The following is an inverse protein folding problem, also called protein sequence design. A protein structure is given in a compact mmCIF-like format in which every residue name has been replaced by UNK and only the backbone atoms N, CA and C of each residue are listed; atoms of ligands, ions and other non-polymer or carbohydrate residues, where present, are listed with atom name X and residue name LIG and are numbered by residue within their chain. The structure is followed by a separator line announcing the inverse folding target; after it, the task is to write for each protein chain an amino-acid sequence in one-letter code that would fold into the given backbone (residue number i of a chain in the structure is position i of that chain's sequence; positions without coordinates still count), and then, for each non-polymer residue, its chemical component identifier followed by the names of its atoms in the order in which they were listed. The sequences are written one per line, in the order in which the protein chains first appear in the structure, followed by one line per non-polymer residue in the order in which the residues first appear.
data_IF_216533491014
#
_entry.id   IF_216533491014
#
_cell.length_a   1.000
_cell.length_b   1.000
_cell.length_c   1.000
_cell.angle_alpha   90.00
_cell.angle_beta   90.00
_cell.angle_gamma   90.00
#
_symmetry.space_group_name_H-M   'P 1'
#
loop_
_entity.id
_entity.type
_entity.pdbx_description
1 polymer ?
#
# COMPACT_ATOMS: atom_id res chain seq x y z
N UNK A 1 15.25 -3.06 -30.10
CA UNK A 1 14.71 -2.41 -28.37
C UNK A 1 15.69 -2.46 -27.45
N UNK A 2 15.52 -1.27 -26.97
CA UNK A 2 15.82 -0.94 -25.58
C UNK A 2 15.69 -1.33 -24.37
N UNK A 3 16.26 -1.97 -23.76
CA UNK A 3 15.34 -2.95 -22.49
C UNK A 3 15.47 -2.37 -20.94
N UNK A 4 14.36 -2.52 -20.67
CA UNK A 4 14.02 -1.80 -18.81
C UNK A 4 13.62 -2.72 -17.84
N UNK A 5 14.61 -2.24 -16.63
CA UNK A 5 13.99 -3.71 -15.32
C UNK A 5 13.94 -2.15 -14.32
N UNK A 6 12.71 -2.09 -13.65
CA UNK A 6 12.40 -2.05 -12.43
C UNK A 6 11.98 -2.77 -11.38
N UNK A 7 13.26 -2.49 -10.29
CA UNK A 7 12.88 -2.92 -8.99
C UNK A 7 12.26 -2.07 -8.29
N UNK A 8 11.37 -3.14 -7.22
CA UNK A 8 10.14 -2.57 -6.24
C UNK A 8 10.48 -2.64 -5.10
N UNK A 9 10.46 -2.59 -4.08
CA UNK A 9 10.51 -2.58 -2.82
C UNK A 9 9.58 -1.55 -2.06
N UNK A 10 8.58 -1.82 -1.10
CA UNK A 10 7.90 -1.11 -0.07
C UNK A 10 6.35 -1.68 -0.24
N UNK A 11 5.24 -0.71 0.28
CA UNK A 11 4.27 -0.58 -0.81
C UNK A 11 3.26 -0.91 -1.35
N UNK A 12 2.08 -0.74 -1.51
CA UNK A 12 1.14 -0.26 -2.59
C UNK A 12 1.49 0.81 -3.67
N UNK A 13 1.50 1.89 -2.83
CA UNK A 13 1.94 3.37 -3.62
C UNK A 13 3.39 3.13 -4.29
N UNK A 14 4.15 1.98 -4.02
CA UNK A 14 5.43 2.34 -4.67
C UNK A 14 4.94 1.25 -6.01
N UNK A 15 3.77 0.17 -5.61
CA UNK A 15 3.99 -0.68 -7.01
C UNK A 15 3.29 0.06 -7.99
N UNK A 16 2.12 1.10 -7.75
CA UNK A 16 1.75 2.15 -8.44
C UNK A 16 2.81 2.98 -9.22
N UNK A 17 3.48 3.69 -8.41
CA UNK A 17 4.49 4.43 -9.32
C UNK A 17 5.33 3.70 -10.04
N UNK A 18 5.57 2.45 -9.89
CA UNK A 18 6.38 1.54 -10.45
C UNK A 18 5.50 1.00 -11.96
N UNK A 19 4.40 0.67 -11.83
CA UNK A 19 3.59 0.63 -12.81
C UNK A 19 3.33 2.14 -13.85
N UNK A 20 3.09 3.48 -13.15
CA UNK A 20 3.11 4.27 -14.06
C UNK A 20 4.42 4.46 -15.15
N UNK A 21 5.69 4.10 -14.18
CA UNK A 21 7.00 4.10 -14.53
C UNK A 21 7.34 3.60 -15.85
N UNK A 22 6.60 2.45 -15.76
CA UNK A 22 7.13 0.97 -16.55
C UNK A 22 5.73 1.65 -18.15
N UNK A 23 4.77 2.02 -17.88
CA UNK A 23 3.73 2.28 -19.05
C UNK A 23 4.61 3.74 -19.47
N UNK A 24 4.87 4.43 -18.77
CA UNK A 24 5.86 5.92 -19.83
C UNK A 24 6.99 5.28 -20.57
N UNK A 25 7.90 4.30 -19.90
CA UNK A 25 9.10 3.46 -20.59
C UNK A 25 8.37 2.65 -21.83
N UNK A 26 6.80 1.79 -21.38
CA UNK A 26 6.76 1.32 -22.76
C UNK A 26 6.18 1.96 -24.01
N UNK A 27 5.39 3.81 -23.10
CA UNK A 27 5.45 4.30 -24.59
C UNK A 27 6.52 4.68 -25.41
N UNK A 28 7.68 4.84 -24.64
CA UNK A 28 8.68 5.40 -25.62
C UNK A 28 9.16 4.14 -25.87
N UNK A 29 8.57 3.29 -26.14
CA UNK A 29 9.60 2.24 -26.73
C UNK A 29 10.09 0.94 -26.32
N UNK A 30 10.53 1.52 -25.31
CA UNK A 30 11.28 0.23 -24.50
C UNK A 30 10.56 -0.75 -24.34
N UNK A 31 11.19 -1.97 -23.61
CA UNK A 31 10.71 -3.43 -23.23
C UNK A 31 11.05 -3.87 -21.81
N UNK A 32 10.47 -4.27 -20.94
CA UNK A 32 10.53 -5.11 -19.92
C UNK A 32 11.77 -6.49 -19.85
N UNK A 33 12.57 -6.08 -19.20
CA UNK A 33 13.94 -7.28 -19.25
C UNK A 33 13.19 -8.06 -17.61
N UNK A 34 13.93 -9.11 -17.48
CA UNK A 34 13.76 -10.23 -16.36
C UNK A 34 15.02 -9.67 -15.77
N UNK A 35 15.84 -9.01 -15.87
CA UNK A 35 17.31 -8.67 -14.94
C UNK A 35 17.99 -7.64 -15.39
N UNK A 36 18.64 -6.71 -14.01
CA UNK A 36 19.28 -5.78 -14.85
C UNK A 36 20.64 -5.57 -15.10
N UNK A 37 20.99 -7.03 -15.59
CA UNK A 37 22.07 -7.15 -16.45
C UNK A 37 21.59 -7.30 -18.07
N UNK A 38 20.39 -7.39 -18.09
CA UNK A 38 19.85 -7.35 -20.22
C UNK A 38 19.37 -5.52 -20.40
N UNK A 39 19.22 -4.96 -19.05
CA UNK A 39 19.14 -3.50 -18.71
C UNK A 39 19.48 -2.34 -19.68
N UNK A 40 19.20 -1.62 -20.42
CA UNK A 40 19.86 -0.59 -20.63
C UNK A 40 19.19 0.59 -19.78
N UNK A 41 18.46 0.61 -19.55
CA UNK A 41 17.94 1.30 -17.90
C UNK A 41 17.50 0.37 -16.77
N UNK A 42 18.05 0.94 -15.70
CA UNK A 42 17.38 0.24 -14.28
C UNK A 42 16.76 1.81 -13.47
N UNK A 43 15.55 1.27 -12.96
CA UNK A 43 14.79 1.78 -11.86
C UNK A 43 14.79 1.16 -10.93
N UNK A 44 15.77 1.89 -9.58
CA UNK A 44 14.49 1.43 -7.95
C UNK A 44 13.80 2.03 -7.91
N UNK A 45 13.19 1.56 -7.44
CA UNK A 45 11.48 2.77 -6.53
C UNK A 45 11.63 1.64 -5.10
N UNK A 46 12.36 2.28 -3.92
CA UNK A 46 12.41 2.28 -2.97
C UNK A 46 11.74 2.42 -1.58
N UNK A 47 12.01 1.86 -0.72
CA UNK A 47 11.33 2.16 0.70
C UNK A 47 12.28 1.80 1.95
N UNK A 48 12.01 3.39 2.82
CA UNK A 48 12.60 3.11 3.58
C UNK A 48 12.12 3.18 5.54
N UNK A 49 10.49 2.65 5.08
CA UNK A 49 9.98 2.42 6.06
C UNK A 49 9.83 1.41 7.45
N UNK A 50 11.06 0.36 6.99
CA UNK A 50 11.62 -0.61 7.71
C UNK A 50 13.08 -0.23 7.00
N UNK A 51 14.16 -0.74 7.80
CA UNK A 51 15.32 -1.06 8.35
C UNK A 51 15.76 -2.46 7.10
N UNK A 52 15.13 -2.68 7.34
CA UNK A 52 14.98 -4.49 6.62
C UNK A 52 14.95 -3.94 4.98
N UNK A 53 14.42 -2.83 4.52
CA UNK A 53 14.06 -2.11 3.53
C UNK A 53 15.28 -1.63 2.84
N UNK A 54 15.36 -0.38 3.75
CA UNK A 54 16.35 0.25 3.67
C UNK A 54 18.08 -0.70 3.56
N UNK A 55 18.02 -1.53 3.89
CA UNK A 55 19.15 -2.90 4.00
C UNK A 55 19.47 -3.05 2.71
N UNK A 56 17.84 -3.47 2.15
CA UNK A 56 17.78 -4.29 0.58
C UNK A 56 18.15 -3.03 -0.28
N UNK A 57 17.85 -1.87 -0.25
CA UNK A 57 18.08 -0.73 -1.05
C UNK A 57 19.35 -0.70 -1.18
N UNK A 58 20.05 -0.40 0.09
CA UNK A 58 21.33 -0.57 -0.21
C UNK A 58 22.50 -1.39 -0.99
N UNK A 59 21.58 -2.66 -0.63
CA UNK A 59 22.34 -3.91 -1.16
C UNK A 59 22.18 -3.94 -2.44
N UNK A 60 21.18 -3.79 -2.94
CA UNK A 60 20.92 -3.27 -4.33
C UNK A 60 21.94 -2.51 -5.11
N UNK A 61 21.95 -1.08 -4.56
CA UNK A 61 23.10 -0.07 -5.17
C UNK A 61 24.30 -0.90 -5.06
N UNK A 62 24.72 -1.02 -4.15
CA UNK A 62 26.30 -2.37 -4.49
C UNK A 62 26.10 -2.84 -5.13
N UNK A 63 25.37 -3.64 -5.91
CA UNK A 63 25.45 -5.00 -7.24
C UNK A 63 25.52 -4.22 -8.12
N UNK A 64 24.33 -2.82 -8.61
CA UNK A 64 24.41 -1.92 -9.28
C UNK A 64 26.01 -1.08 -9.66
N UNK A 65 26.55 -1.01 -8.76
CA UNK A 65 27.58 -0.51 -9.04
C UNK A 65 28.88 -1.32 -9.84
N UNK A 66 28.79 -2.79 -9.39
CA UNK A 66 29.72 -3.66 -10.43
C UNK A 66 29.03 -3.57 -11.64
N UNK A 67 27.43 -4.12 -12.09
CA UNK A 67 27.01 -3.93 -13.39
C UNK A 67 27.67 -2.77 -13.75
N UNK A 68 27.32 -1.06 -13.20
CA UNK A 68 27.87 -0.09 -13.64
C UNK A 68 29.51 -0.09 -14.62
N UNK A 69 30.02 -0.72 -13.49
CA UNK A 69 31.47 -1.35 -14.47
C UNK A 69 31.81 -1.81 -15.64
N UNK A 70 30.76 -3.11 -15.29
CA UNK A 70 30.77 -3.91 -16.55
C UNK A 70 30.16 -3.65 -17.93
N UNK A 71 29.06 -2.59 -17.69
CA UNK A 71 28.47 -2.20 -18.81
C UNK A 71 27.96 -0.82 -18.62
N UNK A 72 29.22 0.45 -18.79
CA UNK A 72 29.02 1.94 -18.10
C UNK A 72 27.33 2.55 -19.02
N UNK A 73 27.23 2.05 -20.35
CA UNK A 73 25.95 3.03 -20.82
C UNK A 73 25.02 2.51 -20.08
N UNK A 74 24.53 1.74 -18.94
CA UNK A 74 23.46 1.22 -18.55
C UNK A 74 23.27 2.30 -17.77
N UNK A 75 21.69 3.12 -18.13
CA UNK A 75 21.41 4.04 -16.87
C UNK A 75 20.90 3.44 -15.57
N UNK A 76 20.92 3.99 -14.26
CA UNK A 76 20.65 3.79 -13.10
C UNK A 76 19.71 4.70 -12.62
N UNK A 77 18.51 4.55 -12.10
CA UNK A 77 17.56 5.99 -11.84
C UNK A 77 16.98 5.22 -10.51
N UNK A 78 17.09 6.71 -9.68
CA UNK A 78 16.32 5.97 -8.35
C UNK A 78 15.53 6.72 -7.54
N UNK A 79 14.79 6.46 -6.95
CA UNK A 79 13.33 7.06 -6.60
C UNK A 79 12.59 6.57 -5.40
N UNK A 80 11.17 6.69 -5.05
CA UNK A 80 10.69 6.15 -3.81
C UNK A 80 11.38 6.90 -2.73
N UNK A 81 10.87 6.51 -1.42
CA UNK A 81 11.20 6.90 -0.01
C UNK A 81 13.00 7.31 0.47
N UNK A 82 13.66 6.53 -0.48
CA UNK A 82 14.85 6.32 0.11
C UNK A 82 15.97 8.13 -0.96
N UNK A 83 14.97 8.37 -1.55
CA UNK A 83 15.27 9.96 -2.00
C UNK A 83 14.77 10.58 -1.23
N UNK A 84 15.90 11.64 -0.60
CA UNK A 84 15.20 12.63 0.41
C UNK A 84 15.57 14.05 0.04
N UNK A 85 15.23 15.19 0.61
CA UNK A 85 15.66 16.13 0.47
C UNK A 85 16.96 16.27 -0.29
N UNK A 86 18.19 15.91 0.78
CA UNK A 86 19.69 16.00 0.06
C UNK A 86 19.64 14.82 -0.64
N UNK A 87 19.71 15.29 -2.11
CA UNK A 87 20.14 14.47 -3.22
C UNK A 87 21.48 14.70 -3.36
N UNK A 88 22.27 16.31 -3.67
CA UNK A 88 23.15 16.49 -3.52
C UNK A 88 24.21 15.33 -2.53
N UNK A 89 23.55 14.70 -1.40
CA UNK A 89 24.40 14.24 -0.63
C UNK A 89 23.99 12.46 -1.01
N UNK A 90 23.38 12.07 -1.60
CA UNK A 90 23.15 10.48 -2.44
C UNK A 90 23.91 10.66 -3.48
N UNK A 91 24.10 11.44 -4.55
CA UNK A 91 24.56 11.67 -5.64
C UNK A 91 26.39 11.51 -4.91
N UNK A 92 26.41 11.86 -3.93
CA UNK A 92 28.17 11.58 -3.73
C UNK A 92 27.96 10.63 -3.07
N UNK A 93 27.43 9.88 -2.57
CA UNK A 93 26.96 8.75 -1.88
C UNK A 93 27.21 7.53 -3.06
N UNK A 94 26.30 7.73 -4.15
CA UNK A 94 25.58 6.89 -4.68
C UNK A 94 26.68 7.18 -6.13
N UNK A 95 27.70 7.65 -6.41
CA UNK A 95 28.11 8.31 -7.60
C UNK A 95 28.11 7.30 -9.03
N UNK A 96 27.58 6.14 -9.07
CA UNK A 96 27.11 5.21 -10.21
C UNK A 96 25.67 5.45 -10.87
N UNK A 97 24.92 6.35 -9.88
CA UNK A 97 23.43 6.58 -10.03
C UNK A 97 23.38 7.63 -10.86
N UNK A 98 22.79 7.50 -11.86
CA UNK A 98 22.63 8.80 -13.41
C UNK A 98 21.33 9.55 -12.71
N UNK A 99 20.87 9.19 -11.61
CA UNK A 99 19.78 10.44 -11.54
C UNK A 99 18.74 9.97 -10.04
N UNK A 100 18.73 10.60 -9.36
CA UNK A 100 17.82 10.39 -8.19
C UNK A 100 16.39 11.64 -8.59
N UNK A 101 14.98 11.20 -8.29
CA UNK A 101 14.11 11.74 -8.04
C UNK A 101 13.04 11.55 -7.10
N UNK A 102 12.34 12.45 -6.80
CA UNK A 102 11.79 12.12 -5.56
C UNK A 102 10.34 11.49 -5.95
N UNK A 103 9.99 10.35 -4.88
CA UNK A 103 8.18 9.61 -5.19
C UNK A 103 7.23 10.78 -5.80
N UNK A 104 6.84 10.43 -6.83
CA UNK A 104 5.50 10.96 -7.57
C UNK A 104 5.84 12.13 -8.28
N UNK A 105 7.54 13.18 -8.49
CA UNK A 105 8.19 13.80 -9.03
C UNK A 105 7.71 13.41 -10.70
N UNK A 106 7.12 12.62 -11.30
CA UNK A 106 7.14 12.51 -12.65
C UNK A 106 7.83 13.16 -14.05
N UNK A 107 7.29 14.57 -13.27
CA UNK A 107 7.65 16.04 -14.50
C UNK A 107 9.17 15.94 -14.27
N UNK A 108 9.98 15.60 -13.26
CA UNK A 108 11.89 15.47 -13.18
C UNK A 108 11.83 14.78 -13.67
N UNK A 109 11.53 13.46 -14.03
CA UNK A 109 11.87 12.24 -14.60
C UNK A 109 11.79 12.30 -16.21
N UNK A 110 10.56 13.29 -16.90
CA UNK A 110 10.48 12.96 -17.73
C UNK A 110 11.56 13.95 -18.22
N UNK A 111 11.66 15.22 -17.76
CA UNK A 111 12.31 16.25 -18.36
C UNK A 111 14.29 15.47 -18.61
N UNK A 112 14.56 14.76 -17.19
CA UNK A 112 15.34 14.10 -17.71
C UNK A 112 15.83 13.15 -18.72
N UNK A 113 14.79 12.38 -18.71
CA UNK A 113 14.12 11.74 -20.09
C UNK A 113 14.32 11.97 -21.12
N UNK A 114 13.89 12.96 -22.05
CA UNK A 114 14.01 13.81 -22.58
C UNK A 114 15.54 14.29 -23.03
N UNK A 115 16.47 15.26 -22.06
CA UNK A 115 17.36 15.71 -22.21
C UNK A 115 18.71 14.35 -22.47
N UNK A 116 18.27 13.04 -22.05
CA UNK A 116 18.71 11.93 -22.41
C UNK A 116 18.52 10.96 -23.88
N UNK A 117 17.52 12.11 -24.64
CA UNK A 117 17.41 11.14 -25.73
C UNK A 117 16.70 9.87 -26.08
N UNK A 118 15.86 10.23 -24.29
CA UNK A 118 14.46 9.08 -24.42
C UNK A 118 13.66 9.72 -25.36
N UNK A 119 13.03 8.91 -26.17
CA UNK A 119 11.48 9.48 -26.86
C UNK A 119 10.68 10.01 -26.35
N UNK A 120 10.02 10.80 -26.39
CA UNK A 120 8.58 11.55 -25.77
C UNK A 120 8.02 10.54 -24.99
N UNK A 121 8.13 10.82 -23.83
CA UNK A 121 7.19 9.62 -22.52
C UNK A 121 5.81 10.52 -22.43
N UNK A 122 5.13 9.85 -22.79
CA UNK A 122 3.97 10.31 -23.03
C UNK A 122 2.87 9.89 -21.77
N UNK A 123 2.02 10.20 -21.30
CA UNK A 123 1.23 10.12 -19.69
C UNK A 123 1.01 8.38 -19.89
N UNK A 124 1.91 7.71 -18.76
CA UNK A 124 1.46 6.14 -18.95
C UNK A 124 -0.26 6.05 -18.99
N UNK A 125 0.35 5.15 -20.39
CA UNK A 125 -1.00 3.84 -20.52
C UNK A 125 -0.90 3.24 -19.39
N UNK A 126 -2.14 2.94 -18.92
CA UNK A 126 -2.39 1.75 -17.41
C UNK A 126 -1.86 0.40 -18.08
N UNK A 127 -0.74 -0.34 -17.59
CA UNK A 127 -1.03 -1.86 -17.43
C UNK A 127 -2.07 -2.24 -17.32
N UNK A 128 -2.66 -3.38 -18.48
CA UNK A 128 -3.54 -4.46 -18.66
C UNK A 128 -3.45 -4.96 -17.39
N UNK A 129 -4.07 -5.05 -16.31
CA UNK A 129 -4.24 -5.70 -15.21
C UNK A 129 -5.70 -5.61 -14.74
N UNK A 130 -6.06 -6.51 -14.48
CA UNK A 130 -7.34 -6.43 -13.66
C UNK A 130 -7.84 -5.42 -12.41
N UNK A 131 -6.77 -5.29 -11.64
CA UNK A 131 -6.93 -4.66 -10.90
C UNK A 131 -5.44 -3.05 -10.73
N UNK A 132 -6.27 -1.98 -10.48
CA UNK A 132 -5.52 -0.80 -11.23
C UNK A 132 -5.28 -0.28 -9.91
N UNK A 133 -3.99 0.88 -9.53
CA UNK A 133 -3.89 1.64 -8.12
C UNK A 133 -3.90 3.12 -8.89
N UNK A 134 -4.62 3.84 -8.17
CA UNK A 134 -4.75 5.46 -8.16
C UNK A 134 -3.94 6.13 -6.98
N UNK A 135 -2.92 6.40 -6.98
CA UNK A 135 -2.40 7.57 -6.04
C UNK A 135 -3.77 8.88 -6.03
N UNK A 136 -4.26 9.09 -4.82
CA UNK A 136 -4.74 10.14 -5.27
C UNK A 136 -4.54 11.41 -4.04
N UNK A 137 -3.55 11.01 -2.73
CA UNK A 137 -3.43 12.31 -2.23
C UNK A 137 -1.53 11.60 -1.79
N UNK A 138 -0.77 12.25 -1.72
CA UNK A 138 0.40 12.44 -1.82
C UNK A 138 0.88 13.30 -0.09
N UNK A 139 1.49 12.90 0.70
CA UNK A 139 2.01 12.86 1.53
C UNK A 139 1.45 12.70 2.70
N UNK A 140 1.52 13.38 4.37
CA UNK A 140 0.87 13.37 5.38
C UNK A 140 1.01 14.38 6.39
N UNK A 141 0.29 15.29 6.97
CA UNK A 141 0.06 16.30 7.87
C UNK A 141 0.15 15.42 9.31
N UNK A 142 -0.63 14.43 9.40
CA UNK A 142 -0.41 13.86 10.91
C UNK A 142 1.06 14.34 11.69
N UNK A 143 1.90 13.56 11.27
CA UNK A 143 3.44 13.64 12.08
C UNK A 143 3.27 13.04 13.24
N UNK A 144 2.82 11.66 13.18
CA UNK A 144 3.00 10.86 13.87
C UNK A 144 4.12 10.63 14.44
N UNK A 145 4.98 10.37 15.85
CA UNK A 145 6.06 10.77 15.77
C UNK A 145 7.46 9.75 15.23
N UNK A 146 6.43 8.10 15.08
CA UNK A 146 7.75 7.11 14.57
C UNK A 146 7.52 7.36 13.10
N UNK A 147 6.83 8.05 12.45
CA UNK A 147 6.86 8.47 10.85
C UNK A 147 7.87 8.23 9.97
N UNK A 148 8.11 8.78 9.20
CA UNK A 148 9.22 9.19 8.37
C UNK A 148 8.45 9.63 7.21
N UNK A 149 7.24 9.61 6.87
CA UNK A 149 6.43 9.92 5.79
C UNK A 149 6.21 11.51 5.18
N UNK A 150 6.39 11.94 6.36
CA UNK A 150 6.19 13.55 6.02
C UNK A 150 7.31 14.20 5.98
N UNK A 151 8.75 13.42 6.06
CA UNK A 151 9.47 13.89 5.99
C UNK A 151 10.22 13.47 4.11
N UNK A 152 9.75 12.22 3.88
CA UNK A 152 10.15 12.06 2.61
C UNK A 152 9.50 12.25 1.60
N UNK A 153 7.84 12.09 2.22
CA UNK A 153 6.79 12.60 0.88
C UNK A 153 6.10 14.19 0.98
N UNK A 154 6.52 14.96 1.73
CA UNK A 154 6.31 15.81 2.53
C UNK A 154 4.79 16.30 2.87
N UNK A 155 3.71 17.46 2.89
CA UNK A 155 2.79 17.44 3.65
C UNK A 155 1.40 17.23 2.17
N UNK A 156 0.44 17.04 3.11
CA UNK A 156 -0.69 16.44 2.10
C UNK A 156 -0.94 17.08 0.82
N UNK A 157 -0.84 16.85 -0.42
CA UNK A 157 -1.55 17.05 -1.47
C UNK A 157 -2.68 15.88 -2.33
N UNK A 158 -3.49 16.59 -2.18
CA UNK A 158 -4.65 15.98 -3.45
C UNK A 158 -4.92 16.18 -4.47
N UNK A 159 -5.10 15.43 -5.67
CA UNK A 159 -5.32 15.56 -6.40
C UNK A 159 -6.89 16.08 -7.25
N UNK A 160 -7.10 16.64 -7.81
CA UNK A 160 -8.07 16.61 -8.20
C UNK A 160 -8.89 16.26 -8.70
N UNK A 161 -10.25 16.32 -8.34
CA UNK A 161 -11.40 14.51 -8.39
C UNK A 161 -11.64 14.32 -9.65
N UNK A 162 -11.67 15.64 -10.68
CA UNK A 162 -11.92 15.01 -12.26
C UNK A 162 -10.78 14.43 -12.57
N UNK A 163 -9.61 14.65 -12.13
CA UNK A 163 -8.10 14.66 -12.93
C UNK A 163 -8.28 13.21 -12.15
N UNK A 164 -9.14 12.37 -10.74
CA UNK A 164 -8.68 10.94 -10.49
C UNK A 164 -9.48 10.26 -11.13
N UNK A 165 -10.86 10.93 -11.52
CA UNK A 165 -11.99 10.25 -12.14
C UNK A 165 -11.51 10.19 -13.91
N UNK A 166 -10.73 11.25 -14.85
CA UNK A 166 -10.67 10.77 -16.04
C UNK A 166 -9.60 9.73 -16.01
N UNK A 167 -8.46 9.42 -14.85
CA UNK A 167 -7.55 8.61 -15.26
C UNK A 167 -8.48 7.21 -14.81
N UNK A 168 -8.90 6.83 -13.83
CA UNK A 168 -9.69 5.87 -13.53
C UNK A 168 -11.24 4.84 -14.74
N UNK A 169 -11.90 6.62 -15.75
CA UNK A 169 -12.19 5.90 -16.38
C UNK A 169 -11.09 5.41 -17.80
N UNK A 170 -9.98 6.07 -18.13
CA UNK A 170 -9.24 5.47 -18.81
C UNK A 170 -8.99 4.07 -18.71
N UNK A 171 -8.11 3.60 -17.05
CA UNK A 171 -7.99 2.58 -16.95
C UNK A 171 -9.13 1.69 -17.04
N UNK A 172 -10.40 1.85 -16.51
CA UNK A 172 -11.66 0.95 -16.79
C UNK A 172 -12.10 0.58 -18.43
N UNK A 173 -11.44 1.61 -19.27
CA UNK A 173 -11.75 1.27 -20.75
C UNK A 173 -10.67 0.37 -21.34
N UNK A 174 -9.59 0.34 -20.68
CA UNK A 174 -8.47 -0.27 -20.50
C UNK A 174 -8.13 -2.17 -19.63
N UNK A 175 -9.51 -2.47 -19.34
CA UNK A 175 -10.04 -3.33 -18.83
C UNK A 175 -9.59 -3.10 -17.86
N UNK A 176 -9.40 -2.15 -16.80
CA UNK A 176 -8.92 -2.54 -15.14
C UNK A 176 -10.70 -2.94 -14.69
N UNK A 177 -10.84 -3.82 -13.70
CA UNK A 177 -11.96 -4.08 -13.12
C UNK A 177 -12.41 -3.72 -11.48
N UNK A 178 -11.28 -3.31 -11.17
CA UNK A 178 -10.98 -2.95 -9.65
C UNK A 178 -9.91 -1.81 -9.43
N UNK A 179 -10.33 -0.99 -9.01
CA UNK A 179 -9.52 0.24 -8.75
C UNK A 179 -8.81 0.45 -7.34
N UNK A 180 -7.80 0.44 -6.75
CA UNK A 180 -7.77 0.73 -5.10
C UNK A 180 -6.77 2.18 -5.44
N UNK A 181 -7.51 2.97 -4.83
CA UNK A 181 -7.32 4.42 -4.08
C UNK A 181 -6.15 4.43 -3.32
N UNK A 182 -5.07 4.72 -3.26
CA UNK A 182 -3.82 5.16 -2.39
C UNK A 182 -3.52 6.26 -2.17
N UNK A 183 -2.96 6.39 -0.62
CA UNK A 183 -2.39 7.79 -0.30
C UNK A 183 -1.10 7.45 1.22
N UNK A 184 -1.37 7.95 1.98
CA UNK A 184 -0.82 8.17 3.30
C UNK A 184 -1.50 8.32 4.00
N UNK A 185 -3.01 8.75 3.83
CA UNK A 185 -3.94 8.99 5.00
C UNK A 185 -4.86 8.99 3.65
N UNK A 186 -5.70 8.44 2.87
CA UNK A 186 -6.64 8.48 2.26
C UNK A 186 -8.37 9.10 2.78
N UNK A 187 -8.01 9.04 3.50
CA UNK A 187 -9.64 9.48 4.37
C UNK A 187 -9.29 11.22 4.49
N UNK A 188 -8.26 11.47 4.38
CA UNK A 188 -8.01 13.10 4.50
C UNK A 188 -7.92 13.60 2.63
N UNK A 189 -8.58 12.87 1.98
CA UNK A 189 -8.25 13.14 0.58
C UNK A 189 -9.47 14.67 0.49
N UNK A 190 -8.70 15.91 -0.40
CA UNK A 190 -9.76 16.60 -0.59
C UNK A 190 -9.32 17.89 0.63
N UNK A 191 -9.23 17.76 1.71
CA UNK A 191 -9.29 18.88 2.84
C UNK A 191 -8.08 20.01 2.22
N UNK A 192 -7.39 19.85 1.38
CA UNK A 192 -6.78 20.77 0.93
C UNK A 192 -6.76 21.98 -0.52
N UNK A 193 -7.92 20.72 -1.24
CA UNK A 193 -8.48 21.37 -2.76
C UNK A 193 -9.86 22.38 -2.06
N UNK A 194 -9.53 23.39 -3.21
CA UNK A 194 -11.07 24.48 -3.02
C UNK A 194 -12.14 23.52 -3.03
N UNK A 195 -12.93 23.80 -2.48
CA UNK A 195 -14.72 23.56 -2.09
C UNK A 195 -14.93 22.17 -0.66
N UNK A 196 -13.19 21.57 -0.51
CA UNK A 196 -13.09 20.58 0.36
C UNK A 196 -13.89 19.35 0.06
N UNK A 197 -14.02 18.91 -1.50
CA UNK A 197 -14.60 17.65 -1.34
C UNK A 197 -13.45 16.48 -0.87
N UNK A 198 -14.61 15.36 0.13
CA UNK A 198 -13.86 14.43 0.54
C UNK A 198 -13.65 13.00 0.12
N UNK A 199 -13.22 12.15 0.63
CA UNK A 199 -12.97 11.12 -0.04
C UNK A 199 -14.76 10.50 -0.43
N UNK A 200 -15.44 10.31 0.12
CA UNK A 200 -16.84 10.16 -0.20
C UNK A 200 -17.35 10.86 -1.77
N UNK A 201 -17.34 12.03 -1.87
CA UNK A 201 -17.29 12.53 -2.54
C UNK A 201 -16.16 11.87 -3.65
N UNK A 202 -15.35 11.77 -3.60
CA UNK A 202 -14.61 10.96 -4.52
C UNK A 202 -15.26 9.49 -5.39
N UNK A 203 -15.47 8.78 -4.28
CA UNK A 203 -16.37 7.58 -3.88
C UNK A 203 -17.34 7.34 -4.52
N UNK A 204 -18.69 8.39 -4.83
CA UNK A 204 -19.76 8.71 -5.69
C UNK A 204 -19.40 8.53 -6.84
N UNK A 205 -18.49 9.63 -7.14
CA UNK A 205 -17.92 10.33 -8.49
C UNK A 205 -16.80 8.80 -9.53
N UNK A 206 -16.75 7.81 -8.80
CA UNK A 206 -16.55 6.77 -9.06
C UNK A 206 -17.40 5.78 -9.52
N UNK A 207 -18.02 5.63 -8.41
CA UNK A 207 -19.13 4.62 -8.43
C UNK A 207 -19.48 4.37 -9.79
N UNK A 208 -20.38 5.44 -10.53
CA UNK A 208 -20.58 5.06 -11.81
C UNK A 208 -20.10 4.60 -13.36
N UNK A 209 -18.71 4.91 -12.71
CA UNK A 209 -17.53 4.64 -13.80
C UNK A 209 -18.32 3.11 -15.02
N UNK A 210 -18.32 3.25 -15.98
CA UNK A 210 -18.88 1.97 -17.08
C UNK A 210 -17.45 0.92 -16.85
N UNK A 211 -17.70 -0.50 -16.64
CA UNK A 211 -17.18 -1.41 -16.84
C UNK A 211 -15.87 -1.75 -15.45
N UNK A 212 -16.07 -0.89 -14.65
CA UNK A 212 -15.18 -1.11 -13.10
C UNK A 212 -16.56 -1.94 -12.15
N UNK A 213 -16.03 -3.05 -11.61
CA UNK A 213 -16.70 -3.61 -10.65
C UNK A 213 -16.07 -3.46 -9.22
N UNK A 214 -15.06 -3.08 -8.85
CA UNK A 214 -14.64 -2.63 -7.60
C UNK A 214 -14.13 -1.73 -6.99
N UNK A 215 -14.36 -1.03 -6.15
CA UNK A 215 -13.33 0.59 -5.55
C UNK A 215 -12.79 0.14 -4.38
N UNK A 216 -11.67 -0.02 -4.01
CA UNK A 216 -11.04 0.11 -2.93
C UNK A 216 -10.60 1.34 -2.51
N UNK A 217 -10.32 1.77 -1.61
CA UNK A 217 -8.95 2.19 -0.67
C UNK A 217 -8.33 1.88 0.53
N UNK A 218 -6.76 2.19 0.81
CA UNK A 218 -6.37 1.73 2.19
C UNK A 218 -5.56 3.27 2.38
N UNK A 219 -5.10 2.62 3.56
CA UNK A 219 -4.12 3.54 4.51
C UNK A 219 -5.14 4.97 4.93
N UNK A 220 -5.70 4.59 5.96
CA UNK A 220 -7.18 5.29 6.49
C UNK A 220 -6.15 5.80 8.09
N UNK A 221 -6.52 7.24 8.48
CA UNK A 221 -5.92 7.72 9.91
C UNK A 221 -7.62 7.15 10.70
N UNK A 222 -7.57 6.56 11.69
CA UNK A 222 -8.68 6.55 12.10
C UNK A 222 -9.25 7.84 12.77
N UNK A 223 -8.81 8.81 13.49
CA UNK A 223 -9.44 10.37 13.36
C UNK A 223 -10.00 11.01 12.28
N UNK A 224 -9.71 10.56 10.80
CA UNK A 224 -10.26 11.02 9.75
C UNK A 224 -11.30 10.25 9.20
N UNK A 225 -11.67 8.80 9.46
CA UNK A 225 -12.52 8.56 9.28
C UNK A 225 -14.41 9.00 9.38
N UNK A 226 -14.92 9.69 8.56
CA UNK A 226 -15.90 10.39 9.01
C UNK A 226 -16.99 9.37 8.77
N UNK A 227 -18.47 9.25 9.52
CA UNK A 227 -19.71 9.19 9.27
C UNK A 227 -19.92 8.98 7.95
N UNK A 228 -20.20 9.95 7.06
CA UNK A 228 -20.23 10.10 6.06
C UNK A 228 -19.72 9.43 4.86
N UNK A 229 -18.49 9.37 5.07
CA UNK A 229 -17.32 7.97 4.58
C UNK A 229 -18.05 6.67 4.82
N UNK A 230 -18.26 6.19 6.01
CA UNK A 230 -18.89 4.76 6.33
C UNK A 230 -19.84 4.27 5.72
N UNK A 231 -21.31 5.69 5.44
CA UNK A 231 -22.45 5.73 4.87
C UNK A 231 -22.14 5.60 3.29
N UNK A 232 -21.03 6.54 2.51
CA UNK A 232 -20.76 6.23 1.51
C UNK A 232 -20.25 4.56 1.63
N UNK A 233 -19.66 3.94 2.00
CA UNK A 233 -18.99 2.19 2.09
C UNK A 233 -20.04 1.57 2.09
N UNK A 234 -21.08 2.02 2.59
CA UNK A 234 -22.02 0.92 2.98
C UNK A 234 -23.10 1.09 2.02
N UNK A 235 -23.46 2.37 1.45
CA UNK A 235 -24.47 2.49 0.09
C UNK A 235 -24.24 2.17 -0.97
N UNK A 236 -22.75 2.15 -1.42
CA UNK A 236 -22.10 2.13 -2.51
C UNK A 236 -21.75 0.82 -2.92
N UNK A 237 -22.43 0.15 -3.80
CA UNK A 237 -22.17 -0.99 -4.34
C UNK A 237 -21.22 -1.49 -4.98
N UNK A 238 -20.43 -0.80 -5.58
CA UNK A 238 -18.98 -1.27 -5.62
C UNK A 238 -17.72 -1.02 -4.75
N UNK A 239 -17.97 -0.02 -3.80
CA UNK A 239 -16.97 0.24 -2.77
C UNK A 239 -17.19 -1.35 -1.92
N UNK A 240 -15.70 -1.94 -1.94
CA UNK A 240 -15.45 -3.14 -1.16
C UNK A 240 -15.55 -2.41 0.63
N UNK A 241 -16.32 -3.42 0.74
CA UNK A 241 -16.65 -3.36 2.90
C UNK A 241 -14.88 -4.18 3.44
N UNK A 242 -14.20 -3.61 3.19
CA UNK A 242 -12.89 -3.52 3.60
C UNK A 242 -12.40 -2.11 3.94
N UNK A 243 -12.28 -2.06 5.16
CA UNK A 243 -11.29 -0.84 5.75
C UNK A 243 -9.87 -0.87 6.73
N UNK A 244 -9.04 -0.66 6.31
CA UNK A 244 -7.66 -0.49 6.70
C UNK A 244 -8.01 1.07 7.74
N UNK A 245 -8.16 0.48 9.20
CA UNK A 245 -7.87 1.66 10.09
C UNK A 245 -6.78 1.17 11.41
N UNK A 246 -5.55 1.75 11.18
CA UNK A 246 -4.50 1.68 12.04
C UNK A 246 -4.41 2.02 13.37
N UNK A 247 -4.58 0.89 14.04
CA UNK A 247 -4.27 1.60 15.33
C UNK A 247 -3.48 2.12 16.46
N UNK A 248 -2.15 0.70 15.62
CA UNK A 248 -0.57 1.41 16.65
C UNK A 248 -0.96 0.68 17.88
N UNK A 249 -1.17 1.57 18.92
CA UNK A 249 -1.14 0.59 19.92
C UNK A 249 -2.57 0.96 20.35
N UNK A 250 -3.08 -0.05 21.74
CA UNK A 250 -4.37 0.62 22.41
C UNK A 250 -4.30 0.93 24.06
N UNK A 251 -2.85 1.21 23.80
CA UNK A 251 -3.23 2.45 25.15
C UNK A 251 -2.57 3.66 25.13
N UNK A 252 -3.18 4.78 26.27
CA UNK A 252 -3.84 5.89 25.40
C UNK A 252 -2.35 6.89 25.60
N UNK A 253 -1.64 6.64 26.82
CA UNK A 253 -0.09 6.87 26.65
C UNK A 253 1.13 6.88 25.53
N UNK A 254 0.77 5.57 25.22
CA UNK A 254 1.45 5.26 23.58
C UNK A 254 0.98 5.75 22.41
N UNK A 255 -0.42 6.05 22.48
CA UNK A 255 -0.97 6.63 21.39
C UNK A 255 -0.36 8.40 21.59
N UNK A 256 -0.72 8.67 22.92
CA UNK A 256 -0.06 10.01 23.07
C UNK A 256 1.37 10.45 22.31
N UNK A 257 1.67 9.59 22.82
CA UNK A 257 3.49 9.36 22.49
C UNK A 257 4.02 9.19 20.91
N UNK A 258 3.09 8.50 20.21
CA UNK A 258 2.77 8.13 18.96
C UNK A 258 2.35 10.09 18.14
N UNK A 259 1.75 10.66 18.74
CA UNK A 259 0.84 11.42 18.35
C UNK A 259 -0.63 10.84 17.53
N UNK A 260 -0.96 9.91 17.88
CA UNK A 260 -1.98 9.66 17.27
C UNK A 260 -3.45 10.45 17.09
N UNK A 261 -3.25 11.24 18.05
CA UNK A 261 -4.58 12.24 18.14
C UNK A 261 -6.05 11.53 18.34
N UNK A 262 -6.08 10.48 18.97
CA UNK A 262 -6.99 9.52 19.54
C UNK A 262 -6.88 8.54 20.96
N UNK A 263 -7.52 8.26 20.80
CA UNK A 263 -7.82 7.00 22.29
C UNK A 263 -8.15 5.88 22.21
N UNK A 264 -7.55 4.87 22.85
CA UNK A 264 -8.31 3.57 22.74
C UNK A 264 -9.84 3.32 22.95
N UNK A 265 -10.48 4.28 23.34
CA UNK A 265 -11.92 4.13 23.45
C UNK A 265 -12.15 4.93 22.32
N UNK A 266 -12.33 6.41 21.84
CA UNK A 266 -12.22 6.41 20.71
C UNK A 266 -12.52 5.34 19.40
N UNK A 267 -11.31 4.55 19.97
CA UNK A 267 -11.25 3.91 18.56
C UNK A 267 -11.93 2.49 18.13
N UNK A 268 -12.59 2.38 19.75
CA UNK A 268 -13.43 1.77 19.93
C UNK A 268 -15.12 1.75 19.23
N UNK A 269 -15.35 3.15 19.95
CA UNK A 269 -16.37 3.63 19.01
C UNK A 269 -16.64 3.83 17.89
N UNK A 270 -15.07 3.93 17.17
CA UNK A 270 -15.16 4.07 15.65
C UNK A 270 -15.49 2.31 15.11
N UNK A 271 -14.80 1.55 15.60
CA UNK A 271 -15.25 0.14 15.74
C UNK A 271 -16.50 -0.51 15.69
N UNK A 272 -17.54 0.33 16.97
CA UNK A 272 -18.70 -0.09 17.03
C UNK A 272 -19.34 0.38 16.04
N UNK A 273 -19.31 1.73 15.42
CA UNK A 273 -19.64 2.55 14.37
C UNK A 273 -19.93 2.13 13.01
N UNK A 274 -18.50 1.52 13.18
CA UNK A 274 -18.59 0.25 11.64
C UNK A 274 -19.03 -0.40 11.61
N UNK A 275 -19.30 -1.45 12.77
CA UNK A 275 -19.92 -2.86 12.67
C UNK A 275 -21.35 -2.51 12.52
N UNK A 276 -22.04 -1.36 13.38
CA UNK A 276 -23.45 -1.25 12.96
C UNK A 276 -23.65 -0.90 11.62
N UNK A 277 -22.88 0.34 10.54
CA UNK A 277 -23.34 0.23 9.70
C UNK A 277 -22.79 -0.67 8.76
N UNK A 278 -21.52 -1.74 8.92
CA UNK A 278 -21.33 -2.15 8.02
C UNK A 278 -20.74 -3.63 8.24
N UNK A 279 -21.65 -4.27 9.48
CA UNK A 279 -21.59 -5.98 10.10
C UNK A 279 -20.87 -6.82 9.33
N UNK A 280 -20.47 -7.17 8.36
CA UNK A 280 -19.85 -7.86 7.27
C UNK A 280 -18.29 -7.57 7.30
N UNK A 281 -18.11 -5.82 7.38
CA UNK A 281 -16.78 -5.44 6.48
C UNK A 281 -15.55 -6.33 7.36
N UNK A 282 -15.15 -6.19 6.59
CA UNK A 282 -13.41 -7.13 6.52
C UNK A 282 -12.30 -5.80 7.33
N UNK A 283 -11.83 -6.01 7.79
CA UNK A 283 -10.93 -4.79 9.17
C UNK A 283 -9.89 -5.26 8.95
N UNK A 284 -8.91 -4.53 8.78
CA UNK A 284 -7.31 -4.43 9.04
C UNK A 284 -6.96 -3.37 9.78
N UNK A 285 -5.51 -3.84 10.41
CA UNK A 285 -4.74 -2.62 11.36
C UNK A 285 -3.57 -2.66 11.22
N UNK A 286 -2.94 -1.64 11.63
CA UNK A 286 -1.08 -1.44 11.72
C UNK A 286 -1.05 -1.87 13.25
N UNK A 287 0.06 -2.45 13.70
CA UNK A 287 0.39 -2.51 15.09
C UNK A 287 1.92 -2.28 15.30
N UNK A 288 2.31 -1.95 16.46
CA UNK A 288 3.78 -1.41 16.76
C UNK A 288 3.98 -1.81 17.93
N UNK A 289 4.76 -2.82 18.51
CA UNK A 289 5.02 -3.14 19.80
C UNK A 289 6.24 -2.80 20.06
N UNK A 290 6.91 -2.54 21.03
CA UNK A 290 7.78 -2.02 21.68
C UNK A 290 8.44 -0.98 21.35
N UNK A 291 7.41 0.19 21.01
CA UNK A 291 7.24 1.61 21.27
C UNK A 291 8.28 2.50 22.47
N UNK A 292 9.29 3.32 22.22
CA UNK A 292 9.85 3.61 23.38
C UNK A 292 9.31 3.84 24.64
N UNK A 293 9.20 3.47 25.71
CA UNK A 293 8.56 3.07 27.04
C UNK A 293 7.71 2.62 27.19
N UNK A 294 7.38 1.58 26.23
CA UNK A 294 5.93 0.55 26.48
C UNK A 294 6.39 -0.57 27.04
N UNK A 295 5.56 -0.16 28.62
CA UNK A 295 5.55 -1.44 29.81
C UNK A 295 4.71 -2.97 29.30
N UNK A 296 4.78 -4.02 30.12
CA UNK A 296 4.18 -4.89 29.82
C UNK A 296 2.59 -4.53 29.58
N UNK A 297 2.32 -3.84 30.82
CA UNK A 297 1.11 -3.48 31.02
C UNK A 297 0.56 -2.46 29.58
N UNK A 298 0.77 -1.91 29.12
CA UNK A 298 0.79 -0.87 27.91
C UNK A 298 0.28 -2.11 26.79
N UNK A 299 1.45 -3.07 26.47
CA UNK A 299 1.54 -4.39 25.68
C UNK A 299 0.07 -5.03 26.12
N UNK A 300 -0.21 -5.37 26.98
CA UNK A 300 -1.38 -6.39 27.40
C UNK A 300 -2.72 -5.05 27.00
N UNK A 301 -2.55 -3.86 26.59
CA UNK A 301 -3.97 -3.34 26.61
C UNK A 301 -3.82 -3.19 25.22
N UNK A 302 -3.01 -3.34 24.30
CA UNK A 302 -2.72 -3.29 22.95
C UNK A 302 -3.76 -4.61 22.54
N UNK A 303 -2.79 -5.72 23.45
CA UNK A 303 -3.02 -7.42 23.03
C UNK A 303 -4.87 -7.66 23.32
N UNK A 304 -5.35 -7.09 24.28
CA UNK A 304 -6.51 -7.05 24.54
C UNK A 304 -7.31 -6.30 23.97
N UNK A 305 -7.26 -5.00 23.23
CA UNK A 305 -8.36 -4.86 22.49
C UNK A 305 -8.17 -5.12 20.38
N UNK A 306 -7.00 -5.93 20.68
CA UNK A 306 -7.08 -6.68 19.21
C UNK A 306 -7.59 -8.12 19.33
N UNK A 307 -7.84 -8.57 20.66
CA UNK A 307 -8.37 -10.03 20.61
C UNK A 307 -9.90 -9.52 20.55
N UNK A 308 -10.07 -8.41 21.31
CA UNK A 308 -11.47 -7.74 21.34
C UNK A 308 -12.35 -7.66 19.95
N UNK A 309 -11.85 -6.37 19.03
CA UNK A 309 -11.59 -6.09 17.94
C UNK A 309 -11.97 -7.24 16.48
N UNK A 310 -11.32 -8.42 16.59
CA UNK A 310 -10.71 -9.43 16.17
C UNK A 310 -10.88 -9.14 14.52
N UNK A 311 -9.53 -8.81 14.38
CA UNK A 311 -9.12 -8.22 12.77
C UNK A 311 -9.40 -9.37 12.12
N UNK A 312 -9.70 -8.95 10.34
CA UNK A 312 -9.08 -10.09 9.46
C UNK A 312 -7.60 -10.36 9.49
N UNK A 313 -7.17 -8.79 8.86
CA UNK A 313 -5.57 -8.99 9.34
C UNK A 313 -5.16 -8.03 10.05
N UNK A 314 -3.63 -8.50 10.56
CA UNK A 314 -2.63 -7.34 11.87
C UNK A 314 -1.78 -7.51 11.35
N UNK A 315 -1.69 -6.28 10.54
CA UNK A 315 0.02 -5.40 10.13
C UNK A 315 1.12 -5.60 11.06
N UNK A 316 1.76 -6.31 11.40
CA UNK A 316 2.78 -5.95 12.53
C UNK A 316 3.45 -5.58 12.37
N UNK A 317 4.45 -4.53 13.46
CA UNK A 317 6.10 -4.54 13.27
C UNK A 317 6.74 -4.30 14.75
N UNK A 318 7.43 -5.02 14.98
CA UNK A 318 8.50 -4.21 16.19
C UNK A 318 8.97 -2.62 15.72
N UNK A 319 9.14 -1.77 17.12
CA UNK A 319 9.27 -0.53 16.78
C UNK A 319 10.94 -0.39 16.05
N UNK A 320 11.00 0.13 15.15
CA UNK A 320 12.67 0.24 14.21
C UNK A 320 12.99 2.01 14.20
N UNK A 321 13.86 2.83 15.10
CA UNK A 321 14.05 3.85 14.84
C UNK A 321 14.69 4.40 13.71
N UNK A 322 14.02 5.71 13.31
CA UNK A 322 14.11 5.97 11.88
C UNK A 322 14.65 7.55 12.05
N UNK A 323 15.70 7.26 11.60
CA UNK A 323 16.48 9.01 11.61
C UNK A 323 15.82 10.01 11.11
N UNK A 324 15.67 11.07 12.41
CA UNK A 324 15.27 12.28 11.85
C UNK A 324 13.32 12.31 12.27
N UNK A 325 12.82 11.51 12.62
CA UNK A 325 11.62 11.44 12.67
C UNK A 325 11.56 11.79 14.20
N UNK A 326 10.29 12.32 15.20
CA UNK A 326 10.27 12.86 16.60
C UNK A 326 10.79 12.17 17.51
N UNK A 327 10.41 10.89 17.32
CA UNK A 327 10.42 9.61 18.17
C UNK A 327 12.10 9.45 18.35
N UNK A 328 12.66 9.09 17.22
CA UNK A 328 14.11 9.01 17.29
C UNK A 328 15.03 10.62 18.06
N UNK A 329 14.54 11.75 18.04
CA UNK A 329 14.69 12.89 18.56
C UNK A 329 14.22 13.50 20.43
N UNK A 330 13.28 12.58 20.59
CA UNK A 330 12.08 12.45 21.52
C UNK A 330 12.40 11.49 22.76
N UNK A 331 12.77 10.48 22.12
CA UNK A 331 12.68 9.05 23.17
C UNK A 331 13.98 8.46 22.74
N UNK A 332 14.63 7.55 23.69
CA UNK A 332 15.56 6.63 23.59
C UNK A 332 14.78 5.11 23.19
N UNK A 333 15.13 3.89 22.61
CA UNK A 333 14.75 3.10 22.22
C UNK A 333 15.24 1.95 23.65
N UNK A 334 14.27 2.29 24.39
CA UNK A 334 14.76 1.15 25.95
C UNK A 334 14.18 0.35 26.41
N UNK A 335 13.43 -0.13 24.96
CA UNK A 335 12.45 -1.42 25.44
C UNK A 335 13.23 -2.64 24.19
N UNK A 336 13.77 -3.71 24.92
CA UNK A 336 14.89 -4.94 24.54
C UNK A 336 14.53 -5.21 23.13
N UNK A 337 15.63 -5.68 22.57
CA UNK A 337 14.93 -6.61 21.47
C UNK A 337 14.54 -7.88 21.77
N UNK A 338 14.87 -8.69 22.74
CA UNK A 338 14.18 -9.89 23.08
C UNK A 338 12.37 -9.27 23.29
N UNK A 339 12.15 -8.55 24.10
CA UNK A 339 10.99 -7.89 24.20
C UNK A 339 9.97 -7.89 23.23
N UNK A 340 10.43 -6.97 22.22
CA UNK A 340 9.77 -6.73 21.20
C UNK A 340 9.65 -7.55 20.22
N UNK A 341 10.69 -9.04 20.17
CA UNK A 341 10.59 -10.06 19.59
C UNK A 341 9.41 -11.03 20.21
N UNK A 342 9.37 -11.06 21.22
CA UNK A 342 8.48 -11.73 22.28
C UNK A 342 6.94 -11.01 21.90
N UNK A 343 6.59 -9.94 22.15
CA UNK A 343 5.20 -9.22 21.98
C UNK A 343 5.15 -9.45 20.34
N UNK A 344 5.82 -9.25 19.21
CA UNK A 344 5.29 -9.46 17.71
C UNK A 344 5.11 -11.00 17.79
N UNK A 345 5.69 -11.80 18.15
CA UNK A 345 4.98 -13.43 18.46
C UNK A 345 3.76 -13.28 19.05
N UNK A 346 3.87 -12.92 20.08
CA UNK A 346 2.57 -12.85 20.13
C UNK A 346 1.06 -12.39 19.57
N UNK A 347 1.44 -11.44 19.35
CA UNK A 347 0.37 -11.23 18.45
C UNK A 347 0.10 -11.71 16.86
N UNK A 348 1.49 -12.19 16.33
CA UNK A 348 0.98 -13.30 15.50
C UNK A 348 0.49 -14.29 15.61
N UNK A 349 0.94 -15.20 16.71
CA UNK A 349 -0.11 -16.30 16.91
C UNK A 349 -1.54 -15.50 17.32
N UNK A 350 -2.00 -14.81 17.77
CA UNK A 350 -2.71 -14.13 17.85
C UNK A 350 -3.80 -13.86 16.79
N UNK A 351 -3.10 -13.47 15.58
CA UNK A 351 -3.87 -12.89 14.13
C UNK A 351 -3.97 -14.52 13.83
N UNK A 352 -3.15 -15.42 13.56
CA UNK A 352 -3.43 -16.43 13.21
C UNK A 352 -4.42 -16.95 13.68
N UNK A 353 -4.91 -17.50 14.97
CA UNK A 353 -6.10 -18.02 15.67
C UNK A 353 -7.26 -17.59 15.00
N UNK A 354 -7.59 -15.83 15.13
CA UNK A 354 -8.00 -14.91 14.58
C UNK A 354 -8.91 -15.43 12.86
N UNK A 355 -7.64 -14.93 12.37
CA UNK A 355 -7.86 -15.30 10.90
C UNK A 355 -8.60 -16.50 10.41
N UNK A 356 -7.87 -17.40 11.32
CA UNK A 356 -8.18 -19.13 11.28
C UNK A 356 -9.90 -19.59 11.50
N UNK A 357 -10.57 -18.80 11.87
CA UNK A 357 -11.73 -19.00 12.83
C UNK A 357 -12.24 -17.90 11.79
N UNK A 358 -12.06 -16.73 11.58
CA UNK A 358 -13.07 -16.13 10.29
C UNK A 358 -12.86 -16.41 9.00
N UNK A 359 -11.84 -17.59 8.41
CA UNK A 359 -11.68 -18.09 7.36
C UNK A 359 -12.23 -19.15 7.43
N UNK A 360 -12.70 -19.88 8.53
CA UNK A 360 -13.27 -21.11 8.69
C UNK A 360 -14.78 -20.98 8.17
N UNK A 361 -14.84 -19.57 8.78
CA UNK A 361 -16.65 -19.27 8.86
C UNK A 361 -17.26 -19.16 7.10
N UNK A 362 -16.16 -19.06 5.59
CA UNK A 362 -16.25 -19.17 4.44
C UNK A 362 -16.35 -20.63 4.22
N UNK A 363 -15.82 -21.54 4.76
CA UNK A 363 -16.08 -23.06 4.01
C UNK A 363 -17.93 -23.54 4.46
N UNK A 364 -17.63 -23.75 2.55
CA UNK A 364 -18.75 -24.18 2.50
C UNK A 364 -19.88 -23.08 1.70
N UNK A 365 -19.48 -21.81 2.05
CA UNK A 365 -20.02 -20.74 0.86
C UNK A 365 -19.64 -20.48 -0.14
N UNK A 366 -20.53 -20.02 -1.02
CA UNK A 366 -20.00 -19.25 -2.45
C UNK A 366 -19.35 -17.54 -1.98
N UNK A 367 -18.45 -17.45 -2.66
CA UNK A 367 -17.56 -16.06 -2.47
C UNK A 367 -17.45 -15.48 -3.56
N UNK A 368 -17.85 -14.11 -3.69
CA UNK A 368 -17.40 -13.97 -5.10
C UNK A 368 -16.13 -13.52 -5.32
N UNK A 369 -15.73 -13.85 -6.14
CA UNK A 369 -14.22 -13.30 -6.84
C UNK A 369 -13.57 -12.38 -7.79
N UNK A 370 -12.96 -11.46 -7.58
CA UNK A 370 -12.48 -11.19 -9.00
C UNK A 370 -11.31 -11.96 -9.11
N UNK A 371 -11.07 -12.33 -10.43
CA UNK A 371 -9.90 -13.04 -10.75
C UNK A 371 -8.69 -12.18 -11.36
N UNK A 372 -7.65 -12.09 -10.56
CA UNK A 372 -6.45 -11.20 -10.71
C UNK A 372 -5.79 -12.15 -11.98
N UNK A 373 -5.18 -13.73 -12.04
CA UNK A 373 -4.58 -14.14 -12.69
C UNK A 373 -4.85 -15.46 -12.13
N UNK A 374 -3.27 -16.26 -13.12
CA UNK A 374 -3.34 -17.82 -13.23
C UNK A 374 -2.09 -17.72 -12.22
N UNK A 375 -1.51 -19.05 -11.78
CA UNK A 375 -0.48 -19.12 -11.30
C UNK A 375 -0.22 -20.80 -10.97
N UNK A 376 0.75 -21.46 -11.33
CA UNK A 376 1.19 -23.20 -11.20
C UNK A 376 -0.19 -23.43 -11.06
N UNK A 377 -1.12 -23.38 -12.35
CA UNK A 377 -2.37 -24.26 -12.64
C UNK A 377 -3.63 -23.99 -11.78
N UNK A 378 -3.29 -23.15 -11.26
CA UNK A 378 -4.68 -22.40 -10.40
C UNK A 378 -5.11 -20.98 -10.36
N UNK A 379 -6.23 -20.50 -10.99
CA UNK A 379 -7.10 -18.96 -10.52
C UNK A 379 -6.58 -18.37 -9.46
N UNK A 380 -6.26 -17.43 -9.47
CA UNK A 380 -6.06 -16.41 -7.74
C UNK A 380 -6.65 -15.02 -7.74
N UNK A 381 -7.44 -14.61 -7.15
CA UNK A 381 -8.04 -13.60 -6.86
C UNK A 381 -8.83 -13.33 -5.34
N UNK A 382 -8.89 -12.00 -5.41
CA UNK A 382 -9.88 -11.42 -4.22
C UNK A 382 -11.48 -11.61 -4.06
N UNK A 383 -11.57 -11.47 -2.50
CA UNK A 383 -13.18 -11.44 -2.28
C UNK A 383 -13.61 -9.73 -2.39
N UNK A 384 -14.34 -9.57 -2.06
CA UNK A 384 -14.98 -7.72 -1.66
C UNK A 384 -13.91 -7.72 -0.16
N UNK A 385 -13.85 -8.44 0.85
CA UNK A 385 -12.89 -8.00 1.58
C UNK A 385 -11.82 -8.81 1.70
N UNK A 386 -11.19 -8.48 0.49
CA UNK A 386 -9.89 -8.49 0.14
C UNK A 386 -9.37 -9.83 0.59
N UNK A 387 -9.97 -11.31 0.51
CA UNK A 387 -9.35 -12.35 1.12
C UNK A 387 -9.01 -12.76 -0.11
N UNK A 388 -7.60 -13.61 0.39
CA UNK A 388 -6.82 -14.24 -1.34
C UNK A 388 -7.18 -15.48 -1.07
N UNK A 389 -8.55 -15.75 -2.75
CA UNK A 389 -8.88 -17.08 -3.34
C UNK A 389 -8.38 -18.11 -4.08
N UNK A 390 -7.89 -19.41 -4.44
CA UNK A 390 -7.42 -19.88 -5.15
C UNK A 390 -8.38 -21.23 -5.20
N UNK A 391 -8.17 -21.51 -7.23
CA UNK A 391 -9.44 -22.54 -7.44
C UNK A 391 -8.55 -22.82 -8.50
N UNK A 392 -9.20 -24.35 -9.15
CA UNK A 392 -8.49 -24.73 -10.24
C UNK A 392 -8.44 -24.37 -11.51
N UNK A 393 -7.50 -23.77 -12.24
CA UNK A 393 -7.45 -23.44 -13.22
C UNK A 393 -8.40 -24.26 -14.77
N UNK A 394 -9.35 -24.69 -14.90
CA UNK A 394 -10.06 -25.45 -16.09
C UNK A 394 -10.04 -25.44 -17.38
N UNK A 395 -9.09 -24.70 -17.67
CA UNK A 395 -8.94 -24.20 -19.51
C UNK A 395 -9.56 -23.46 -19.65
N UNK A 396 -10.50 -22.65 -19.05
CA UNK A 396 -11.60 -21.49 -19.28
C UNK A 396 -10.67 -20.21 -18.98
N UNK A 397 -10.19 -19.17 -19.69
CA UNK A 397 -10.13 -18.39 -19.66
C UNK A 397 -10.94 -17.52 -18.34
N UNK A 398 -10.19 -17.05 -17.21
CA UNK A 398 -11.12 -16.17 -16.19
C UNK A 398 -10.88 -14.71 -15.92
N UNK A 399 -9.48 -14.58 -15.90
CA UNK A 399 -8.82 -12.88 -16.06
C UNK A 399 -10.05 -12.28 -16.09
N UNK A 400 -9.97 -10.92 -14.94
CA UNK A 400 -10.66 -10.03 -15.36
C UNK A 400 -12.23 -10.24 -15.19
N UNK A 401 -12.48 -11.42 -14.43
CA UNK A 401 -14.14 -11.61 -14.40
C UNK A 401 -14.37 -11.94 -13.06
N UNK A 402 -15.33 -11.43 -12.12
CA UNK A 402 -15.84 -11.70 -11.38
C UNK A 402 -16.70 -12.90 -11.44
N UNK A 403 -16.46 -13.93 -10.51
CA UNK A 403 -16.99 -15.71 -10.48
C UNK A 403 -16.94 -15.66 -8.71
N UNK A 404 -18.24 -16.56 -9.05
CA UNK A 404 -19.03 -17.40 -7.59
C UNK A 404 -17.50 -18.43 -7.02
N UNK A 405 -17.24 -18.68 -6.02
CA UNK A 405 -16.53 -19.85 -5.78
C UNK A 405 -16.90 -20.61 -4.92
N UNK A 406 -17.11 -21.75 -4.54
CA UNK A 406 -17.76 -22.38 -3.45
C UNK A 406 -16.16 -22.62 -2.74
N UNK A 407 -16.24 -22.32 -1.60
CA UNK A 407 -15.10 -22.46 -0.71
C UNK A 407 -15.04 -23.88 0.38
N UNK A 408 -13.94 -24.61 -0.13
CA UNK A 408 -13.91 -25.97 0.39
C UNK A 408 -13.05 -25.96 1.58
N UNK A 409 -11.72 -24.95 1.68
CA UNK A 409 -10.71 -25.41 2.42
C UNK A 409 -10.50 -24.08 3.07
N UNK A 410 -9.98 -23.72 4.15
CA UNK A 410 -9.48 -22.35 4.53
C UNK A 410 -8.33 -22.45 5.36
N UNK A 411 -6.85 -21.35 5.29
CA UNK A 411 -6.06 -21.70 6.02
C UNK A 411 -6.23 -19.96 6.66
N UNK A 412 -5.56 -19.40 8.02
CA UNK A 412 -5.20 -18.62 8.65
C UNK A 412 -4.97 -16.87 6.98
N UNK A 413 -4.54 -17.97 5.77
CA UNK A 413 -3.75 -16.82 4.73
C UNK A 413 -4.83 -16.68 4.00
N UNK A 414 -5.33 -17.75 3.52
CA UNK A 414 -6.15 -18.15 2.19
C UNK A 414 -7.54 -19.02 2.35
N UNK A 415 -8.19 -18.56 1.17
CA UNK A 415 -9.19 -19.84 0.49
C UNK A 415 -9.02 -20.71 -0.25
N UNK A 416 -9.33 -21.80 -0.25
CA UNK A 416 -9.65 -22.31 -1.72
C UNK A 416 -10.97 -22.89 -1.89
N UNK A 417 -10.87 -23.16 -2.89
CA UNK A 417 -12.56 -23.75 -3.51
C UNK A 417 -12.31 -24.41 -4.59
N UNK A 418 -13.52 -24.65 -5.32
CA UNK A 418 -13.57 -24.87 -6.79
C UNK A 418 -14.88 -23.88 -7.71
N UNK A 419 -14.49 -23.77 -8.56
CA UNK A 419 -15.15 -22.44 -9.66
C UNK A 419 -16.66 -23.93 -10.39
N UNK A 420 -17.46 -23.46 -10.38
CA UNK A 420 -18.61 -24.10 -11.18
C UNK A 420 -18.89 -23.91 -12.29
#
# INVERSE_FOLDING_TARGET
MSGYFIWTIGCQMNKAESQRLAGCLDAAGYQEVGSPREADLVVLNTCVVRQSAEDRVRGMLGQLKGLKRERPNTRILVTGCFVDSHIEGLKKRFPHVDFFFKPGAYPDFITWAEEQGIPAIKRPGAASSPCAFIPIIQGCNNFCSFCIVPYRRGREVSRPLEEVAGEAEQMAGQGAREITLLGQNVAAYGHDLPGKPDLADLLYRLNGIPGLLRLRFLTNHPKDVTPRLLEAVASLDRVCKYLELPLQSGDDDILRAMRRGYTAAYYRELIHTVRELLPQAALSTDVIVGFPGETEEQFEHTFSLLKEVRFDVIHIAAYSPRSGTIATREYEDDVPPGVKKERLRKVEGLHASIAAEINSGYVGKEVEVLVEGARKGKWFGRSEGNKLVFFPATGVELSAQLVKVHIEKSSPWALQGRYE
#
